data_IF_657887817763
#
_entry.id   IF_657887817763
#
_cell.length_a   1.000
_cell.length_b   1.000
_cell.length_c   1.000
_cell.angle_alpha   90.00
_cell.angle_beta   90.00
_cell.angle_gamma   90.00
#
_symmetry.space_group_name_H-M   'P 1'
#
loop_
_entity.id
_entity.type
_entity.pdbx_description
1 polymer ?
#
# COMPACT_ATOMS: atom_id res chain seq x y z
N UNK A 1 13.81 7.34 -13.36
CA UNK A 1 14.10 6.46 -11.98
C UNK A 1 13.68 5.27 -12.54
N UNK A 2 14.80 4.94 -12.17
CA UNK A 2 15.38 3.16 -12.72
C UNK A 2 15.52 2.02 -11.56
N UNK A 3 14.81 1.77 -11.15
CA UNK A 3 14.86 0.49 -9.83
C UNK A 3 15.42 -0.62 -10.63
N UNK A 4 16.32 -1.25 -9.71
CA UNK A 4 17.24 -2.39 -10.29
C UNK A 4 15.62 -3.67 -10.32
N UNK A 5 14.89 -4.00 -11.75
CA UNK A 5 14.17 -4.63 -11.90
C UNK A 5 14.43 -6.09 -12.24
N UNK A 6 14.03 -6.81 -11.61
CA UNK A 6 14.27 -8.33 -11.10
C UNK A 6 13.44 -8.77 -12.49
N UNK A 7 11.82 -8.81 -12.77
CA UNK A 7 10.98 -9.39 -14.37
C UNK A 7 9.62 -7.82 -14.21
N UNK A 8 8.96 -8.60 -15.33
CA UNK A 8 7.92 -8.08 -15.77
C UNK A 8 6.58 -9.19 -15.42
N UNK A 9 5.27 -8.44 -14.82
CA UNK A 9 4.46 -8.71 -14.79
C UNK A 9 3.73 -8.10 -16.08
N UNK A 10 2.67 -9.52 -17.04
CA UNK A 10 1.74 -8.53 -18.21
C UNK A 10 0.57 -8.57 -17.79
N UNK A 11 0.16 -7.42 -17.72
CA UNK A 11 -1.15 -7.28 -17.43
C UNK A 11 -1.51 -6.38 -18.64
N UNK A 12 -2.99 -7.20 -18.40
CA UNK A 12 -4.12 -6.93 -20.21
C UNK A 12 -4.19 -4.97 -20.15
N UNK A 13 -4.19 -4.28 -19.37
CA UNK A 13 -4.66 -3.26 -19.31
C UNK A 13 -3.11 -2.45 -19.38
N UNK A 14 -1.89 -2.24 -18.52
CA UNK A 14 -0.94 -1.45 -18.38
C UNK A 14 0.20 -2.56 -18.93
N UNK A 15 -0.30 -3.73 -19.98
CA UNK A 15 1.44 -3.58 -20.46
C UNK A 15 2.37 -4.83 -19.48
N UNK A 16 3.76 -4.09 -19.40
CA UNK A 16 4.46 -5.18 -18.86
C UNK A 16 4.49 -3.81 -17.44
N UNK A 17 4.26 -4.98 -16.65
CA UNK A 17 4.62 -3.79 -14.82
C UNK A 17 5.92 -4.90 -14.68
N UNK A 18 7.05 -3.78 -14.49
CA UNK A 18 8.38 -3.98 -14.41
C UNK A 18 7.98 -4.13 -12.70
N UNK A 19 9.10 -4.96 -11.84
CA UNK A 19 9.14 -5.19 -10.05
C UNK A 19 10.30 -5.59 -9.65
N UNK A 20 10.52 -5.56 -8.79
CA UNK A 20 11.86 -5.46 -7.92
C UNK A 20 11.60 -6.83 -6.96
N UNK A 21 13.19 -7.30 -6.49
CA UNK A 21 12.65 -8.37 -5.47
C UNK A 21 12.06 -8.23 -4.44
N UNK A 22 12.19 -6.98 -3.86
CA UNK A 22 11.47 -6.89 -2.54
C UNK A 22 9.92 -6.41 -3.04
N UNK A 23 9.22 -6.31 -4.35
CA UNK A 23 8.31 -7.04 -4.54
C UNK A 23 7.65 -8.12 -4.58
N UNK A 24 8.61 -8.71 -5.48
CA UNK A 24 8.12 -10.22 -5.84
C UNK A 24 7.92 -10.82 -4.74
N UNK A 25 8.82 -10.51 -3.64
CA UNK A 25 8.75 -11.37 -2.30
C UNK A 25 7.33 -10.89 -1.29
N UNK A 26 6.95 -10.09 -1.22
CA UNK A 26 5.63 -9.33 -1.19
C UNK A 26 4.69 -10.32 -1.58
N UNK A 27 4.71 -10.37 -2.89
CA UNK A 27 3.56 -10.39 -4.13
C UNK A 27 3.68 -12.53 -3.82
N UNK A 28 4.73 -12.67 -3.67
CA UNK A 28 5.11 -14.30 -3.29
C UNK A 28 3.89 -14.60 -1.85
N UNK A 29 3.72 -13.89 -1.00
CA UNK A 29 3.28 -14.22 0.23
C UNK A 29 1.85 -15.01 0.45
N UNK A 30 1.55 -15.20 0.84
CA UNK A 30 0.53 -16.07 0.90
C UNK A 30 -0.67 -15.26 1.17
N UNK A 31 -0.27 -13.98 2.08
CA UNK A 31 -1.20 -13.21 2.33
C UNK A 31 -2.06 -12.45 1.22
N UNK A 32 -1.08 -12.17 0.21
CA UNK A 32 -1.26 -11.34 -0.90
C UNK A 32 -1.55 -12.30 -1.68
N UNK A 33 -1.22 -13.24 -2.06
CA UNK A 33 -1.54 -14.79 -3.17
C UNK A 33 -3.16 -14.98 -3.28
N UNK A 34 -3.74 -14.98 -1.63
CA UNK A 34 -4.93 -15.00 -1.58
C UNK A 34 -6.30 -13.78 -2.38
N UNK A 35 -5.60 -12.88 -2.65
CA UNK A 35 -6.52 -11.75 -3.57
C UNK A 35 -6.53 -12.16 -4.84
N UNK A 36 -5.85 -13.38 -5.51
CA UNK A 36 -6.01 -13.95 -6.81
C UNK A 36 -7.72 -14.70 -6.51
N UNK A 37 -8.14 -15.11 -5.46
CA UNK A 37 -9.30 -15.67 -5.03
C UNK A 37 -10.66 -14.49 -5.15
N UNK A 38 -10.18 -13.24 -4.93
CA UNK A 38 -10.89 -12.24 -4.64
C UNK A 38 -11.39 -11.24 -5.56
N UNK A 39 -12.63 -11.52 -6.19
CA UNK A 39 -13.18 -10.37 -7.42
C UNK A 39 -13.16 -8.99 -7.01
N UNK A 40 -12.27 -8.00 -7.84
CA UNK A 40 -12.57 -6.34 -7.52
C UNK A 40 -13.85 -6.16 -7.21
N UNK A 41 -14.99 -6.60 -8.10
CA UNK A 41 -16.45 -6.48 -8.30
C UNK A 41 -17.20 -6.98 -7.70
N UNK A 42 -16.88 -8.05 -6.97
CA UNK A 42 -17.51 -8.81 -5.96
C UNK A 42 -18.88 -9.93 -6.79
N UNK A 43 -19.83 -9.96 -6.85
CA UNK A 43 -20.80 -10.55 -7.96
C UNK A 43 -20.74 -10.03 -8.74
N UNK A 44 -20.45 -8.76 -9.38
CA UNK A 44 -20.73 -8.15 -10.61
C UNK A 44 -20.65 -9.06 -11.74
N UNK A 45 -19.64 -9.69 -11.95
CA UNK A 45 -19.57 -10.81 -12.85
C UNK A 45 -20.75 -11.32 -13.70
N UNK A 46 -21.68 -11.71 -12.71
CA UNK A 46 -22.88 -12.54 -12.95
C UNK A 46 -23.80 -11.54 -14.05
N UNK A 47 -23.52 -10.36 -13.91
CA UNK A 47 -24.32 -9.77 -14.86
C UNK A 47 -23.74 -8.87 -16.40
N UNK A 48 -22.35 -8.87 -15.60
CA UNK A 48 -21.31 -8.04 -16.35
C UNK A 48 -19.66 -9.44 -16.57
N UNK A 49 -20.32 -10.23 -17.50
CA UNK A 49 -19.13 -11.16 -17.73
C UNK A 49 -17.64 -10.86 -18.08
N UNK A 50 -17.34 -10.18 -18.36
CA UNK A 50 -16.07 -9.36 -18.64
C UNK A 50 -15.40 -8.90 -17.38
N UNK A 51 -16.38 -8.39 -15.96
CA UNK A 51 -15.94 -8.05 -14.75
C UNK A 51 -15.32 -9.22 -14.25
N UNK A 52 -14.20 -9.98 -14.46
CA UNK A 52 -13.93 -10.70 -13.82
C UNK A 52 -12.16 -10.61 -13.33
N UNK A 53 -11.88 -9.16 -13.30
CA UNK A 53 -10.57 -9.09 -12.65
C UNK A 53 -10.68 -9.20 -11.36
N UNK A 54 -9.39 -9.51 -10.84
CA UNK A 54 -9.03 -9.95 -9.70
C UNK A 54 -8.86 -8.35 -8.46
N UNK A 55 -8.08 -8.69 -7.28
CA UNK A 55 -7.62 -7.76 -6.38
C UNK A 55 -6.14 -7.87 -6.54
N UNK A 56 -5.78 -9.15 -6.86
CA UNK A 56 -4.41 -9.22 -6.89
C UNK A 56 -3.97 -8.21 -8.37
N UNK A 57 -4.74 -8.24 -9.90
CA UNK A 57 -4.45 -8.01 -10.65
C UNK A 57 -4.56 -6.40 -10.27
N UNK A 58 -5.76 -5.57 -9.93
CA UNK A 58 -5.61 -4.29 -9.52
C UNK A 58 -4.69 -3.85 -8.68
N UNK A 59 -4.42 -4.78 -8.09
CA UNK A 59 -3.01 -4.32 -7.05
C UNK A 59 -1.81 -3.46 -7.30
N UNK A 60 -1.74 -4.85 -8.46
CA UNK A 60 -0.26 -4.46 -9.48
C UNK A 60 -0.48 -3.46 -10.32
N UNK A 61 -1.72 -3.17 -10.78
CA UNK A 61 -1.92 -2.11 -11.15
C UNK A 61 -1.53 -0.77 -10.67
N UNK A 62 -2.01 -0.68 -9.65
CA UNK A 62 -2.13 0.56 -8.65
C UNK A 62 -1.04 0.37 -8.31
N UNK A 63 0.32 -0.20 -8.01
CA UNK A 63 1.67 -0.10 -8.01
C UNK A 63 2.00 0.51 -9.14
N UNK A 64 2.22 0.10 -10.06
CA UNK A 64 2.49 0.30 -11.46
C UNK A 64 2.04 1.75 -11.31
N UNK A 65 1.03 2.46 -10.98
CA UNK A 65 0.27 3.72 -11.72
C UNK A 65 0.99 4.56 -10.55
N UNK A 66 0.89 4.20 -9.53
CA UNK A 66 1.22 5.04 -8.38
C UNK A 66 2.73 5.54 -8.54
N UNK A 67 3.66 4.48 -9.23
CA UNK A 67 5.22 4.61 -9.51
C UNK A 67 5.29 5.46 -10.86
N UNK A 68 4.49 5.36 -11.69
CA UNK A 68 4.29 5.88 -13.20
C UNK A 68 4.29 7.82 -12.59
N UNK A 69 2.92 7.94 -11.38
CA UNK A 69 2.54 9.05 -10.73
C UNK A 69 3.23 9.92 -10.10
N UNK A 70 4.09 8.63 -9.19
CA UNK A 70 5.57 9.15 -8.76
C UNK A 70 6.35 10.01 -9.58
N UNK A 71 7.00 9.73 -10.63
CA UNK A 71 8.05 10.10 -11.47
C UNK A 71 7.30 11.08 -12.23
N UNK A 72 6.21 11.61 -12.42
CA UNK A 72 5.31 12.42 -13.21
C UNK A 72 5.56 13.60 -12.48
N UNK A 73 5.54 13.70 -11.07
CA UNK A 73 5.38 14.71 -9.97
C UNK A 73 7.14 15.05 -9.98
N UNK A 74 7.85 14.30 -9.96
CA UNK A 74 9.14 14.67 -9.74
C UNK A 74 10.04 14.63 -10.95
N UNK A 75 9.27 14.63 -12.11
CA UNK A 75 10.01 15.20 -13.33
C UNK A 75 11.29 16.03 -13.62
N UNK A 76 10.88 17.36 -13.29
CA UNK A 76 11.76 18.08 -13.10
C UNK A 76 12.74 18.35 -12.26
N UNK A 77 12.70 17.41 -10.88
CA UNK A 77 13.77 17.05 -10.00
C UNK A 77 14.61 15.89 -10.94
N UNK A 78 14.08 14.78 -10.93
CA UNK A 78 14.95 14.48 -11.93
C UNK A 78 15.56 14.43 -13.36
N UNK A 79 15.35 15.21 -13.70
CA UNK A 79 15.69 15.98 -14.68
C UNK A 79 16.86 16.76 -14.56
N UNK A 80 17.12 17.34 -13.12
CA UNK A 80 17.34 18.67 -12.82
C UNK A 80 19.54 18.05 -12.45
N UNK A 81 20.09 19.17 -12.64
CA UNK A 81 21.76 18.66 -12.49
C UNK A 81 21.73 18.42 -10.61
N UNK A 82 20.62 18.50 -9.94
CA UNK A 82 20.78 18.50 -8.79
C UNK A 82 20.27 17.01 -7.87
N UNK A 83 19.96 16.28 -8.78
CA UNK A 83 19.34 15.07 -8.65
C UNK A 83 20.42 13.79 -7.97
N UNK A 84 21.55 14.06 -8.28
CA UNK A 84 22.46 12.97 -7.90
C UNK A 84 22.26 13.22 -6.22
N UNK A 85 22.08 14.70 -6.00
CA UNK A 85 22.22 14.90 -4.31
C UNK A 85 20.86 14.37 -3.40
N UNK A 86 19.56 14.67 -4.47
CA UNK A 86 18.28 14.11 -3.37
C UNK A 86 17.76 12.64 -3.96
N UNK A 87 18.81 11.90 -4.98
CA UNK A 87 18.16 10.50 -5.87
C UNK A 87 17.90 9.56 -4.25
N UNK A 88 19.01 9.26 -3.62
CA UNK A 88 19.05 8.50 -2.57
C UNK A 88 16.93 8.56 -1.91
N UNK A 89 16.97 9.55 -1.24
CA UNK A 89 15.67 9.80 -0.61
C UNK A 89 14.57 9.56 -1.67
N UNK A 90 14.47 10.44 -2.61
CA UNK A 90 13.46 9.87 -4.35
C UNK A 90 13.64 8.62 -4.17
N UNK A 91 14.42 7.90 -4.50
CA UNK A 91 14.73 6.56 -4.42
C UNK A 91 13.73 5.57 -3.22
N UNK A 92 14.25 6.14 -1.93
CA UNK A 92 13.45 5.74 -0.80
C UNK A 92 11.44 5.68 -0.90
N UNK A 93 11.53 7.42 -1.20
CA UNK A 93 10.22 7.50 -1.34
C UNK A 93 9.74 6.72 -2.62
N UNK A 94 9.98 6.56 -3.94
CA UNK A 94 9.45 5.44 -5.05
C UNK A 94 9.29 4.22 -4.75
N UNK A 95 9.70 3.67 -3.72
CA UNK A 95 9.72 2.36 -3.37
C UNK A 95 8.71 2.08 -2.24
N UNK A 96 8.49 3.19 -0.95
CA UNK A 96 7.27 3.05 -0.05
C UNK A 96 6.29 3.33 -0.80
N UNK A 97 5.86 4.22 -1.96
CA UNK A 97 4.66 4.83 -2.39
C UNK A 97 4.63 3.63 -3.40
N UNK A 98 5.23 3.17 -3.97
CA UNK A 98 5.38 1.32 -4.99
C UNK A 98 4.70 0.54 -3.94
N UNK A 99 4.92 -0.08 -2.73
CA UNK A 99 4.56 -0.52 -1.78
C UNK A 99 3.12 -0.38 -1.41
N UNK A 100 3.03 0.57 -1.32
CA UNK A 100 2.31 1.06 -0.42
C UNK A 100 0.52 1.24 -1.46
N UNK A 101 0.81 1.69 -2.98
CA UNK A 101 -0.13 0.75 -3.59
C UNK A 101 -0.60 -0.68 -4.16
N UNK A 102 0.68 -1.32 -4.05
CA UNK A 102 0.69 -3.32 -3.77
C UNK A 102 0.01 -3.32 -2.40
N UNK A 103 -0.03 -2.87 -1.55
CA UNK A 103 -0.49 -3.50 -0.14
C UNK A 103 -1.72 -3.18 0.27
N UNK A 104 -2.25 -1.75 -0.58
CA UNK A 104 -3.73 -1.23 0.32
C UNK A 104 -4.53 -2.08 0.31
N UNK A 105 -4.64 -2.71 -0.63
CA UNK A 105 -6.32 -3.97 -0.81
C UNK A 105 -6.03 -4.98 0.08
N UNK A 106 -5.24 -5.54 1.17
CA UNK A 106 -5.01 -6.68 1.79
C UNK A 106 -5.67 -7.13 2.46
N UNK A 107 -6.55 -6.22 3.22
CA UNK A 107 -7.92 -6.44 4.03
C UNK A 107 -9.20 -6.88 3.70
N UNK A 108 -9.52 -6.61 2.08
CA UNK A 108 -10.46 -6.97 1.83
C UNK A 108 -10.69 -8.43 1.82
N UNK A 109 -12.36 -9.21 2.17
CA UNK A 109 -12.81 -10.38 1.91
C UNK A 109 -13.40 -10.76 0.51
N UNK A 110 -13.99 -11.96 0.75
CA UNK A 110 -14.64 -12.56 -0.43
C UNK A 110 -15.78 -11.45 -0.60
N UNK A 111 -16.45 -11.34 -1.98
CA UNK A 111 -17.52 -10.27 -1.98
C UNK A 111 -17.01 -8.57 -2.13
N UNK A 112 -15.91 -8.35 -2.01
CA UNK A 112 -15.27 -7.05 -1.22
C UNK A 112 -15.96 -6.23 -0.33
N UNK A 113 -16.95 -5.00 -0.60
CA UNK A 113 -17.36 -4.33 0.00
C UNK A 113 -18.54 -5.06 1.07
N UNK A 114 -19.34 -5.97 0.38
CA UNK A 114 -20.21 -6.40 0.99
C UNK A 114 -19.65 -7.37 2.27
N UNK A 115 -18.97 -8.65 1.96
CA UNK A 115 -18.05 -9.05 3.19
C UNK A 115 -18.07 -7.60 4.41
N UNK A 116 -17.71 -6.85 4.51
CA UNK A 116 -18.07 -5.73 5.53
C UNK A 116 -19.26 -5.21 6.63
N UNK A 117 -20.19 -6.22 5.91
CA UNK A 117 -21.69 -6.03 7.21
C UNK A 117 -21.11 -6.97 7.71
N UNK A 118 -19.94 -8.20 7.90
CA UNK A 118 -19.67 -8.82 9.09
C UNK A 118 -19.26 -7.91 9.87
N UNK A 119 -19.05 -7.17 9.94
CA UNK A 119 -18.01 -5.72 10.58
C UNK A 119 -19.09 -4.78 11.41
N UNK A 120 -20.04 -5.26 11.42
CA UNK A 120 -21.77 -4.07 10.95
C UNK A 120 -21.67 -4.52 13.08
N UNK A 121 -21.48 -3.30 13.48
CA UNK A 121 -21.23 -2.70 15.05
C UNK A 121 -20.14 -2.91 15.77
N UNK A 122 -19.02 -3.02 14.91
CA UNK A 122 -17.53 -3.18 15.11
C UNK A 122 -17.23 -2.07 15.37
N UNK A 123 -16.21 -1.94 15.97
CA UNK A 123 -14.97 -0.43 16.23
C UNK A 123 -13.88 -0.13 16.34
N UNK A 124 -12.90 -0.19 15.24
CA UNK A 124 -11.37 -0.02 15.38
C UNK A 124 -10.73 -0.53 16.78
N UNK A 125 -11.38 -0.23 17.96
CA UNK A 125 -10.76 -0.61 19.18
C UNK A 125 -11.12 -2.33 19.17
N UNK A 126 -12.13 -2.49 18.80
CA UNK A 126 -12.54 -3.78 19.65
C UNK A 126 -11.52 -5.05 18.04
N UNK A 127 -10.55 -4.51 17.23
CA UNK A 127 -9.71 -5.59 16.73
C UNK A 127 -9.10 -5.94 18.01
N UNK A 128 -8.06 -7.11 17.99
CA UNK A 128 -7.28 -7.53 19.05
C UNK A 128 -6.06 -8.21 19.01
N UNK A 129 -5.03 -7.82 19.84
CA UNK A 129 -3.77 -8.31 19.44
C UNK A 129 -2.66 -7.66 18.78
N UNK A 130 -2.15 -8.33 17.94
CA UNK A 130 -1.03 -7.88 16.65
C UNK A 130 -1.59 -7.31 15.48
N UNK A 131 -3.19 -7.43 15.26
CA UNK A 131 -3.68 -6.34 14.76
C UNK A 131 -4.15 -4.75 15.01
N UNK A 132 -3.62 -4.83 16.82
CA UNK A 132 -4.17 -3.10 17.42
C UNK A 132 -2.93 -2.54 17.05
N UNK A 133 -1.62 -3.03 16.58
CA UNK A 133 -0.62 -2.28 16.28
C UNK A 133 -0.28 -1.05 15.49
N UNK A 134 -0.94 -0.93 14.48
CA UNK A 134 -0.95 -0.07 13.62
C UNK A 134 -1.97 1.39 14.75
N UNK A 135 -2.69 0.96 15.77
CA UNK A 135 -2.99 2.06 16.55
C UNK A 135 -2.34 2.76 17.26
N UNK A 136 -0.80 2.94 17.57
CA UNK A 136 0.09 3.52 18.31
C UNK A 136 0.62 4.51 17.38
N UNK A 137 0.32 4.05 16.04
CA UNK A 137 0.89 5.30 14.84
C UNK A 137 0.01 6.28 14.27
N UNK A 138 -0.99 6.18 14.80
CA UNK A 138 -2.57 7.73 14.74
C UNK A 138 -1.70 8.29 15.54
N UNK A 139 -1.97 9.79 14.96
CA UNK A 139 -1.83 10.57 15.41
C UNK A 139 -2.37 10.76 17.21
N UNK A 140 -2.06 11.17 18.72
CA UNK A 140 -2.42 11.61 19.50
C UNK A 140 -3.71 11.99 19.23
N UNK A 141 -3.63 13.75 19.05
CA UNK A 141 -5.12 13.98 18.89
C UNK A 141 -6.34 13.33 18.27
N UNK A 142 -5.74 12.23 17.70
CA UNK A 142 -7.08 11.76 16.84
C UNK A 142 -7.04 10.51 17.27
N UNK A 143 -6.63 10.01 17.64
CA UNK A 143 -6.49 8.26 18.64
C UNK A 143 -8.14 8.03 19.16
N UNK A 144 -9.25 8.80 20.05
CA UNK A 144 -9.94 8.59 20.22
C UNK A 144 -11.05 8.35 19.24
N UNK A 145 -11.35 9.35 18.50
CA UNK A 145 -12.36 9.34 17.46
C UNK A 145 -11.94 8.01 16.50
N UNK A 146 -10.71 8.34 15.73
CA UNK A 146 -10.12 7.06 15.22
C UNK A 146 -10.53 5.17 15.92
N UNK A 147 -10.28 5.28 16.79
CA UNK A 147 -11.03 4.31 17.72
C UNK A 147 -12.16 4.13 17.68
N UNK A 148 -12.70 4.87 17.58
CA UNK A 148 -14.42 4.80 17.85
C UNK A 148 -15.05 5.01 15.90
N UNK A 149 -13.87 4.73 15.14
CA UNK A 149 -15.14 4.05 13.63
C UNK A 149 -15.17 3.03 13.79
N UNK A 150 -16.43 2.97 12.34
CA UNK A 150 -16.64 1.97 12.47
C UNK A 150 -15.60 0.88 11.64
N UNK A 151 -15.47 -0.72 12.14
CA UNK A 151 -14.36 -1.52 11.37
C UNK A 151 -14.54 -1.05 10.22
N UNK A 152 -13.22 -1.45 9.48
CA UNK A 152 -13.72 -1.48 7.69
C UNK A 152 -11.84 -2.56 7.29
N UNK A 153 -12.50 -2.51 5.71
CA UNK A 153 -11.06 -3.21 5.25
C UNK A 153 -9.84 -2.93 4.89
N UNK A 154 -9.64 -1.59 5.56
CA UNK A 154 -8.39 -0.62 5.30
C UNK A 154 -7.95 -1.17 6.90
N UNK A 155 -8.77 -1.11 7.89
CA UNK A 155 -7.94 -0.99 9.20
C UNK A 155 -7.46 -2.44 9.32
N UNK A 156 -7.70 -3.87 8.67
CA UNK A 156 -7.34 -4.80 8.55
C UNK A 156 -6.25 -5.29 7.10
N UNK A 157 -6.36 -4.21 6.22
CA UNK A 157 -4.93 -3.70 5.23
C UNK A 157 -3.90 -3.29 6.04
N UNK A 158 -3.93 -2.12 7.00
CA UNK A 158 -2.93 -2.01 7.85
C UNK A 158 -2.30 -2.83 8.96
N UNK A 159 -2.92 -3.73 9.09
CA UNK A 159 -2.62 -4.51 10.56
C UNK A 159 -1.80 -5.76 9.48
N UNK A 160 -2.32 -6.45 8.29
CA UNK A 160 -1.30 -7.00 7.39
C UNK A 160 -0.55 -6.90 6.90
N UNK A 161 -0.04 -5.18 6.41
CA UNK A 161 0.68 -4.19 6.05
C UNK A 161 1.94 -5.41 7.01
N UNK A 162 1.51 -4.33 7.90
CA UNK A 162 2.36 -4.94 9.44
C UNK A 162 3.30 -6.81 9.56
N UNK A 163 2.32 -7.25 9.18
CA UNK A 163 2.03 -8.79 9.44
C UNK A 163 3.62 -9.37 8.07
N UNK A 164 3.33 -8.61 6.49
CA UNK A 164 3.82 -9.03 5.58
C UNK A 164 4.95 -8.89 5.55
N UNK A 165 5.20 -7.49 6.04
CA UNK A 165 6.84 -6.84 6.42
C UNK A 165 7.68 -7.41 7.30
N UNK A 166 6.69 -7.81 8.42
CA UNK A 166 7.69 -8.98 9.24
C UNK A 166 7.94 -10.31 8.82
N UNK A 167 7.14 -10.72 9.16
CA UNK A 167 7.23 -12.68 8.06
C UNK A 167 8.23 -12.37 7.16
N UNK A 168 8.18 -11.43 5.88
CA UNK A 168 9.33 -11.26 4.71
C UNK A 168 10.47 -11.13 4.93
N UNK A 169 10.74 -10.03 6.76
CA UNK A 169 11.82 -9.74 6.70
C UNK A 169 12.53 -8.70 6.00
N UNK A 170 10.93 -7.63 5.32
CA UNK A 170 11.41 -6.37 5.08
C UNK A 170 11.00 -5.30 5.75
N UNK A 171 11.27 -5.35 7.22
CA UNK A 171 10.65 -4.78 8.26
C UNK A 171 12.01 -3.53 8.29
N UNK A 172 13.29 -4.21 8.02
CA UNK A 172 14.42 -3.68 8.13
C UNK A 172 14.76 -2.52 7.20
N UNK A 173 13.67 -2.16 5.56
CA UNK A 173 13.70 -1.47 4.82
C UNK A 173 12.74 -0.68 4.34
N UNK A 174 11.70 -1.08 5.24
CA UNK A 174 10.08 -0.40 5.07
C UNK A 174 9.22 -0.40 6.08
N UNK A 175 9.17 0.46 7.17
CA UNK A 175 8.45 1.14 7.93
C UNK A 175 7.39 0.60 7.54
N UNK A 176 6.40 -0.29 8.18
CA UNK A 176 4.69 -0.23 8.25
C UNK A 176 4.29 0.90 8.58
N UNK A 177 4.43 1.73 9.64
CA UNK A 177 3.74 2.72 10.17
C UNK A 177 4.33 3.88 8.74
N UNK A 178 5.24 3.85 8.27
CA UNK A 178 5.03 4.84 6.68
C UNK A 178 4.75 4.37 5.71
N UNK A 179 4.44 2.88 5.54
CA UNK A 179 3.71 2.92 4.51
C UNK A 179 1.96 3.14 4.79
N UNK A 180 1.67 3.30 6.06
CA UNK A 180 0.26 3.37 6.35
C UNK A 180 -0.07 4.52 6.21
N UNK A 181 0.74 5.77 6.35
CA UNK A 181 0.43 7.30 6.33
C UNK A 181 0.32 7.67 4.86
N UNK A 182 1.33 6.59 4.00
CA UNK A 182 0.62 6.97 2.78
C UNK A 182 -0.39 6.62 1.91
N UNK A 183 -1.06 5.62 3.09
CA UNK A 183 -2.69 5.20 2.61
C UNK A 183 -4.04 6.21 3.36
N UNK A 184 -3.32 6.74 4.61
CA UNK A 184 -4.11 7.05 5.21
C UNK A 184 -3.48 8.27 6.51
N UNK A 185 -4.29 9.69 6.31
CA UNK A 185 -3.83 10.62 6.81
C UNK A 185 -3.90 11.04 8.64
N UNK A 186 -4.61 9.60 8.63
CA UNK A 186 -4.76 9.81 10.27
C UNK A 186 -3.12 9.25 11.02
N UNK A 187 -2.72 8.50 10.47
CA UNK A 187 -1.16 7.94 10.66
C UNK A 187 -0.18 8.95 10.55
N UNK A 188 0.39 9.17 11.74
CA UNK A 188 2.00 9.80 12.25
C UNK A 188 3.30 9.40 11.43
N UNK A 189 3.58 9.66 10.12
CA UNK A 189 4.88 9.17 9.88
C UNK A 189 5.97 8.80 11.20
N UNK A 190 7.05 7.82 10.91
CA UNK A 190 7.66 7.66 11.53
C UNK A 190 8.95 9.66 11.53
N UNK A 191 9.88 9.48 12.39
CA UNK A 191 10.85 10.88 12.42
C UNK A 191 11.43 10.64 10.94
N UNK A 192 12.24 9.73 10.48
CA UNK A 192 12.83 9.25 9.51
C UNK A 192 11.99 10.01 8.48
N UNK A 193 10.79 9.62 8.41
CA UNK A 193 10.18 9.61 6.93
C UNK A 193 9.53 10.96 7.09
N UNK A 194 8.93 11.43 8.21
CA UNK A 194 8.76 12.96 8.48
C UNK A 194 10.19 13.88 7.35
N UNK A 195 10.82 13.45 8.18
CA UNK A 195 12.46 14.59 7.70
C UNK A 195 12.50 14.42 6.24
N UNK A 196 11.98 12.90 5.73
CA UNK A 196 12.32 12.49 4.24
C UNK A 196 11.63 13.57 3.30
N UNK A 197 10.04 13.32 4.20
CA UNK A 197 9.33 14.13 3.57
C UNK A 197 9.13 15.80 2.93
N UNK A 198 9.44 16.10 4.52
CA UNK A 198 9.86 18.00 4.19
C UNK A 198 10.51 17.94 3.72
N UNK A 199 12.10 17.40 3.69
CA UNK A 199 13.11 17.66 2.41
C UNK A 199 12.75 17.92 0.96
N UNK A 200 11.74 16.85 0.81
CA UNK A 200 11.18 16.53 -0.85
C UNK A 200 10.29 17.42 -1.00
N UNK A 201 8.97 18.28 -0.18
CA UNK A 201 8.20 19.18 -0.52
C UNK A 201 8.98 19.96 -0.88
N UNK A 202 10.12 20.75 -0.70
CA UNK A 202 10.39 22.14 -1.14
C UNK A 202 10.92 21.90 -2.73
N UNK A 203 11.19 20.71 -3.12
CA UNK A 203 11.14 20.42 -4.84
C UNK A 203 9.97 19.99 -5.78
N UNK A 204 8.65 20.67 -5.04
CA UNK A 204 7.40 20.19 -5.74
C UNK A 204 6.84 21.97 -5.83
#
# INVERSE_FOLDING_TARGET
>A
MVLKKKSNYIDPVHGDIPYTDHEDIQIAHPIYQRLKKIKQLGTVYLVYPSSTHTRYSHSLGVMHVSGQLFNSIFNDVIASDNYSKVQKDLDELYKCVRISGLLHDLGHGPYGHQFESIFKGLKVSDLKNDLMKPLDWVYQKKKEDYSNQSLKHEHYSYALISVILNETNLNSHYSARDICCLLDSNFEPSRKFSELLERESEHI
#
